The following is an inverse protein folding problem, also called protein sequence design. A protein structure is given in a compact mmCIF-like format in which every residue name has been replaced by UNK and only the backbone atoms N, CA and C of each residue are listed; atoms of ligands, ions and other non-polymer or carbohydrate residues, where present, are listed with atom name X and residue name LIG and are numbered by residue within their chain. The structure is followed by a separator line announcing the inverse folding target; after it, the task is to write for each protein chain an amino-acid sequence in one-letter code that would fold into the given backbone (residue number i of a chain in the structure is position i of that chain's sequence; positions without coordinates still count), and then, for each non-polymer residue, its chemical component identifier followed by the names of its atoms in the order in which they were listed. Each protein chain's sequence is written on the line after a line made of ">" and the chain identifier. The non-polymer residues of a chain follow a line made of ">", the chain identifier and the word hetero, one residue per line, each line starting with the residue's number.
data_IF_107594378107
#
_entry.id   IF_107594378107
#
_cell.length_a   1.000
_cell.length_b   1.000
_cell.length_c   1.000
_cell.angle_alpha   90.00
_cell.angle_beta   90.00
_cell.angle_gamma   90.00
#
_symmetry.space_group_name_H-M   'P 1'
#
loop_
_entity.id
_entity.type
_entity.pdbx_description
1 polymer ?
#
# COMPACT_ATOMS: atom_id res chain seq x y z
N UNK A 1 -1.18 17.99 -7.12
CA UNK A 1 -0.12 18.22 -7.97
C UNK A 1 1.48 18.63 -6.89
N UNK A 2 1.96 17.70 -7.02
CA UNK A 2 3.49 17.47 -5.98
C UNK A 2 3.86 19.19 -5.19
N UNK A 3 3.54 19.47 -4.04
CA UNK A 3 4.81 20.52 -3.58
C UNK A 3 6.19 19.90 -3.47
N UNK A 4 6.99 20.20 -4.46
CA UNK A 4 7.87 19.48 -3.96
C UNK A 4 8.69 20.01 -2.79
N UNK A 5 9.28 19.23 -1.76
CA UNK A 5 10.19 19.40 -0.76
C UNK A 5 11.07 20.71 -0.98
N UNK A 6 10.82 21.46 -0.27
CA UNK A 6 12.08 22.86 -0.21
C UNK A 6 13.69 22.74 0.15
N UNK A 7 13.52 21.62 1.33
CA UNK A 7 15.11 20.86 1.55
C UNK A 7 15.82 20.34 0.09
N UNK A 8 14.96 19.61 -0.68
CA UNK A 8 15.93 18.70 -1.65
C UNK A 8 16.59 20.14 -2.25
N UNK A 9 15.75 21.17 -2.74
CA UNK A 9 16.25 22.21 -3.41
C UNK A 9 17.72 23.06 -2.53
N UNK A 10 17.02 23.12 -1.62
CA UNK A 10 18.17 24.16 -0.34
C UNK A 10 19.66 23.16 -0.65
N UNK A 11 19.13 21.96 -0.05
CA UNK A 11 20.44 20.48 0.04
C UNK A 11 21.64 20.31 -1.29
N UNK A 12 20.42 20.14 -2.26
CA UNK A 12 21.24 20.32 -3.64
C UNK A 12 21.98 21.47 -3.92
N UNK A 13 21.18 22.94 -3.35
CA UNK A 13 21.84 24.23 -3.77
C UNK A 13 23.02 24.26 -2.94
N UNK A 14 23.13 24.04 -1.74
CA UNK A 14 24.17 24.14 -0.65
C UNK A 14 25.31 23.09 -1.34
N UNK A 15 25.00 21.96 -1.77
CA UNK A 15 26.04 20.97 -2.52
C UNK A 15 26.51 22.02 -3.69
N UNK A 16 26.11 22.75 -4.12
CA UNK A 16 26.54 23.37 -5.79
C UNK A 16 27.18 24.80 -5.01
N UNK A 17 27.63 25.61 -4.15
CA UNK A 17 28.28 26.15 -3.92
C UNK A 17 29.91 26.29 -3.55
N UNK A 18 30.97 26.63 -4.90
CA UNK A 18 31.87 26.20 -5.28
C UNK A 18 32.95 27.09 -4.33
N UNK A 19 34.28 26.12 -4.67
CA UNK A 19 35.57 26.58 -3.58
C UNK A 19 36.60 25.44 -3.57
N UNK A 20 37.04 24.44 -3.59
CA UNK A 20 38.02 23.23 -3.50
C UNK A 20 38.35 22.32 -5.07
N UNK A 21 39.79 22.30 -5.05
CA UNK A 21 40.42 21.33 -5.97
C UNK A 21 40.07 20.13 -5.40
N UNK A 22 39.71 19.48 -6.59
CA UNK A 22 39.20 18.00 -6.27
C UNK A 22 40.76 17.60 -5.79
N UNK A 23 40.77 16.84 -4.73
CA UNK A 23 42.40 15.80 -4.47
C UNK A 23 41.27 14.55 -4.46
N UNK A 24 41.78 13.55 -4.81
CA UNK A 24 41.63 11.97 -5.23
C UNK A 24 40.21 11.86 -5.26
N UNK A 25 40.00 11.43 -5.95
CA UNK A 25 38.78 10.79 -6.51
C UNK A 25 38.33 9.38 -6.10
N UNK A 26 38.05 8.78 -5.51
CA UNK A 26 37.83 7.23 -5.21
C UNK A 26 36.52 6.49 -6.30
N UNK A 27 36.59 5.86 -7.09
CA UNK A 27 35.84 5.04 -7.60
C UNK A 27 35.88 3.59 -7.16
N UNK A 28 34.63 2.80 -7.17
CA UNK A 28 34.54 1.79 -6.64
C UNK A 28 32.89 1.20 -6.89
N UNK A 29 32.98 0.08 -7.02
CA UNK A 29 31.31 -0.98 -7.42
C UNK A 29 31.23 -2.46 -7.58
N UNK A 30 29.75 -2.16 -8.44
CA UNK A 30 29.72 -3.86 -8.48
C UNK A 30 28.82 -4.27 -9.57
N UNK A 31 28.47 -5.37 -10.25
CA UNK A 31 27.62 -5.70 -11.25
C UNK A 31 26.86 -7.05 -10.65
N UNK A 32 25.65 -7.25 -9.93
CA UNK A 32 24.83 -8.03 -9.75
C UNK A 32 23.67 -8.12 -10.71
N UNK A 33 23.76 -9.72 -10.63
CA UNK A 33 22.75 -10.06 -11.34
C UNK A 33 21.65 -11.72 -10.46
N UNK A 34 20.51 -11.16 -9.67
CA UNK A 34 20.01 -12.14 -9.05
C UNK A 34 18.52 -12.79 -9.94
N UNK A 35 18.67 -13.86 -10.05
CA UNK A 35 17.61 -14.67 -10.79
C UNK A 35 16.77 -15.44 -9.57
N UNK A 36 15.59 -15.42 -9.44
CA UNK A 36 14.67 -16.82 -8.54
C UNK A 36 14.17 -16.99 -10.12
N UNK A 37 13.41 -18.07 -9.09
CA UNK A 37 12.54 -19.14 -10.07
C UNK A 37 11.40 -19.90 -8.92
N UNK A 38 10.27 -19.88 -9.54
CA UNK A 38 9.40 -20.53 -8.87
C UNK A 38 9.32 -22.23 -8.47
N UNK A 39 9.33 -22.48 -7.34
CA UNK A 39 9.56 -24.10 -6.97
C UNK A 39 7.99 -24.77 -7.06
N UNK A 40 6.86 -24.27 -7.25
CA UNK A 40 5.91 -25.04 -7.24
C UNK A 40 4.80 -24.05 -8.19
N UNK A 41 3.83 -24.69 -8.89
CA UNK A 41 2.91 -24.20 -9.59
C UNK A 41 1.73 -23.67 -8.56
N UNK A 42 1.33 -21.92 -8.97
CA UNK A 42 0.02 -21.39 -8.12
C UNK A 42 0.01 -20.71 -8.33
N UNK A 43 -1.00 -19.66 -7.59
CA UNK A 43 -1.02 -18.16 -7.47
C UNK A 43 -0.47 -17.55 -6.75
N UNK A 44 0.37 -16.26 -6.58
CA UNK A 44 0.89 -15.59 -5.67
C UNK A 44 -0.71 -15.01 -5.18
N UNK A 45 0.08 -14.13 -3.96
CA UNK A 45 -1.40 -13.22 -3.27
C UNK A 45 -1.37 -12.01 -3.84
N UNK A 46 -3.08 -11.81 -4.43
CA UNK A 46 -3.87 -10.75 -5.02
C UNK A 46 -3.41 -10.89 -6.38
N UNK A 47 -3.00 -12.20 -7.07
CA UNK A 47 -2.63 -12.53 -8.60
C UNK A 47 -4.17 -12.35 -9.07
N UNK A 48 -5.09 -13.30 -8.66
CA UNK A 48 -6.18 -13.60 -9.19
C UNK A 48 -7.34 -12.22 -9.86
N UNK A 49 -7.95 -11.98 -11.05
CA UNK A 49 -8.76 -11.14 -11.48
C UNK A 49 -9.99 -11.04 -10.96
N UNK A 50 -10.33 -12.36 -10.92
CA UNK A 50 -11.88 -12.73 -10.52
C UNK A 50 -11.77 -13.68 -9.56
N UNK A 51 -12.83 -14.39 -9.21
CA UNK A 51 -13.09 -15.44 -8.50
C UNK A 51 -13.02 -17.01 -9.11
N UNK A 52 -13.06 -16.72 -10.19
CA UNK A 52 -12.88 -17.98 -11.46
C UNK A 52 -11.63 -17.31 -11.95
N UNK A 53 -10.89 -16.75 -11.53
CA UNK A 53 -9.48 -17.03 -12.31
C UNK A 53 -8.48 -17.98 -11.67
N UNK A 54 -7.81 -18.84 -12.00
CA UNK A 54 -7.09 -20.12 -12.15
C UNK A 54 -5.67 -20.14 -12.51
N UNK A 55 -5.47 -18.72 -13.13
CA UNK A 55 -4.40 -18.57 -13.77
C UNK A 55 -3.05 -18.18 -13.02
N UNK A 56 -2.52 -18.18 -13.23
CA UNK A 56 -0.79 -18.45 -12.32
C UNK A 56 0.44 -18.79 -12.95
N UNK A 57 1.43 -18.64 -12.21
CA UNK A 57 3.11 -18.79 -12.49
C UNK A 57 2.95 -20.68 -12.22
N UNK A 58 3.75 -21.39 -13.04
CA UNK A 58 4.42 -22.70 -13.78
C UNK A 58 5.17 -22.86 -12.11
N UNK A 59 5.71 -23.97 -12.20
CA UNK A 59 6.73 -24.55 -11.31
C UNK A 59 8.15 -24.49 -12.49
N UNK A 60 9.33 -23.71 -12.09
CA UNK A 60 10.44 -23.17 -12.97
C UNK A 60 10.39 -21.88 -13.52
N UNK A 61 9.08 -21.27 -13.41
CA UNK A 61 9.23 -19.98 -14.11
C UNK A 61 9.81 -19.02 -13.28
N UNK A 62 9.76 -17.75 -13.88
CA UNK A 62 11.42 -17.42 -13.88
C UNK A 62 10.22 -15.84 -12.52
N UNK A 63 10.59 -16.01 -11.19
CA UNK A 63 9.95 -15.04 -10.61
C UNK A 63 10.66 -13.68 -10.68
N UNK A 64 12.19 -13.56 -11.21
CA UNK A 64 12.89 -12.41 -10.61
C UNK A 64 13.96 -12.57 -11.70
N UNK A 65 14.49 -11.95 -12.65
CA UNK A 65 15.44 -11.99 -13.41
C UNK A 65 16.18 -9.93 -13.14
N UNK A 66 16.96 -9.92 -12.48
CA UNK A 66 17.28 -8.53 -12.08
C UNK A 66 18.63 -8.36 -12.26
N UNK A 67 19.29 -7.41 -13.24
CA UNK A 67 20.46 -6.80 -13.51
C UNK A 67 20.60 -5.70 -12.65
N UNK A 68 21.22 -5.44 -12.23
CA UNK A 68 22.17 -3.92 -11.24
C UNK A 68 23.41 -4.02 -11.46
N UNK A 69 23.88 -2.68 -11.43
CA UNK A 69 25.27 -2.23 -11.69
C UNK A 69 25.34 -0.66 -10.59
N UNK A 70 26.04 -1.11 -9.40
CA UNK A 70 26.13 -0.11 -8.19
C UNK A 70 27.66 0.58 -8.25
N UNK A 71 27.49 2.16 -8.32
CA UNK A 71 29.05 3.03 -8.35
C UNK A 71 28.97 3.68 -7.68
N UNK A 72 30.07 3.57 -7.05
CA UNK A 72 30.54 4.87 -5.41
C UNK A 72 31.42 5.53 -6.22
N UNK A 73 31.05 6.82 -5.36
CA UNK A 73 32.15 7.82 -6.04
C UNK A 73 32.45 8.57 -4.98
N UNK A 74 33.64 8.39 -3.87
CA UNK A 74 34.37 9.35 -2.87
C UNK A 74 35.26 10.27 -3.55
N UNK A 75 35.07 11.30 -3.02
CA UNK A 75 36.15 12.05 -3.34
C UNK A 75 36.32 13.38 -1.68
N UNK A 76 37.21 13.91 -1.67
CA UNK A 76 37.83 15.17 -0.46
C UNK A 76 37.61 16.65 -1.35
N UNK A 77 37.11 17.07 -0.38
CA UNK A 77 36.92 18.60 -0.33
C UNK A 77 37.51 19.32 0.35
N UNK A 78 39.13 19.43 0.21
CA UNK A 78 39.85 20.07 1.10
C UNK A 78 39.89 19.29 2.60
N UNK A 79 40.50 19.76 3.46
CA UNK A 79 41.02 19.20 5.03
C UNK A 79 40.26 18.41 5.36
N UNK A 80 38.94 19.05 5.40
CA UNK A 80 37.74 18.91 6.80
C UNK A 80 36.76 18.42 6.24
N UNK A 81 36.16 18.12 4.86
CA UNK A 81 35.28 17.77 3.90
C UNK A 81 35.42 16.70 2.60
N UNK A 82 34.28 15.77 3.03
CA UNK A 82 34.29 15.08 2.33
C UNK A 82 33.38 15.00 1.27
N UNK A 83 32.59 13.89 0.12
CA UNK A 83 31.38 13.87 -0.38
C UNK A 83 31.07 12.29 -1.15
N UNK A 84 30.40 11.94 -0.84
CA UNK A 84 29.75 10.67 -1.51
C UNK A 84 28.78 10.67 -2.33
N UNK A 85 28.97 9.76 -3.45
CA UNK A 85 27.95 9.79 -4.53
C UNK A 85 27.82 8.10 -4.61
N UNK A 86 26.21 7.83 -4.84
CA UNK A 86 26.00 6.33 -5.11
C UNK A 86 25.14 6.31 -6.33
N UNK A 87 25.37 5.49 -7.24
CA UNK A 87 24.45 5.34 -8.11
C UNK A 87 24.03 3.78 -8.64
N UNK A 88 22.90 3.72 -8.67
CA UNK A 88 22.46 2.21 -9.04
C UNK A 88 21.73 2.19 -10.33
N UNK A 89 22.18 1.62 -11.44
CA UNK A 89 21.76 1.42 -12.57
C UNK A 89 21.00 -0.27 -12.22
N UNK A 90 19.88 -0.28 -12.58
CA UNK A 90 18.92 -1.60 -12.23
C UNK A 90 17.70 -1.52 -12.89
N UNK A 91 17.54 -3.02 -13.58
CA UNK A 91 16.70 -3.45 -14.21
C UNK A 91 16.26 -5.35 -14.67
N UNK A 92 14.61 -5.25 -13.68
CA UNK A 92 14.25 -6.36 -13.38
C UNK A 92 13.15 -6.81 -14.54
N UNK A 93 13.39 -7.74 -15.59
CA UNK A 93 13.07 -8.88 -16.58
C UNK A 93 11.08 -8.83 -16.25
N UNK A 94 11.35 -9.35 -15.03
CA UNK A 94 10.06 -9.80 -14.47
C UNK A 94 9.37 -9.07 -13.17
N UNK A 95 9.75 -8.00 -13.26
CA UNK A 95 8.83 -7.10 -12.51
C UNK A 95 7.11 -6.93 -12.75
N UNK A 96 6.53 -6.75 -12.35
CA UNK A 96 5.04 -6.96 -12.74
C UNK A 96 4.24 -5.45 -13.31
N UNK A 97 4.95 -4.55 -13.17
CA UNK A 97 4.94 -3.16 -13.91
C UNK A 97 6.06 -2.53 -14.05
N UNK A 98 5.94 -1.34 -14.55
CA UNK A 98 6.77 -0.54 -15.01
C UNK A 98 7.80 0.12 -13.52
N UNK A 99 7.03 0.20 -12.38
CA UNK A 99 7.19 0.78 -10.86
C UNK A 99 8.55 -0.35 -10.29
N UNK A 100 8.08 -1.59 -10.76
CA UNK A 100 8.81 -2.96 -10.12
C UNK A 100 9.93 -3.53 -11.58
N UNK A 101 9.84 -2.85 -12.90
CA UNK A 101 10.85 -3.39 -13.48
C UNK A 101 12.69 -2.28 -13.68
N UNK A 102 11.98 -1.39 -13.08
CA UNK A 102 13.40 -0.04 -13.38
C UNK A 102 13.03 1.08 -12.42
N UNK A 103 13.96 2.20 -12.99
CA UNK A 103 14.28 2.97 -11.94
C UNK A 103 12.17 4.03 -11.58
N UNK A 104 12.81 4.06 -9.95
CA UNK A 104 11.62 4.74 -9.41
C UNK A 104 12.39 5.68 -8.29
N UNK A 105 11.92 6.93 -8.71
CA UNK A 105 12.52 7.65 -6.90
C UNK A 105 12.26 7.41 -5.79
N UNK A 106 12.56 6.92 -5.01
CA UNK A 106 12.42 7.20 -3.70
C UNK A 106 11.70 5.50 -3.46
N UNK A 107 12.88 4.48 -3.93
CA UNK A 107 12.90 3.34 -3.75
C UNK A 107 14.09 2.36 -3.91
N UNK A 108 14.10 0.64 -3.68
CA UNK A 108 15.05 0.40 -4.26
C UNK A 108 15.78 0.55 -5.21
N UNK A 109 15.40 1.16 -6.23
CA UNK A 109 15.41 1.21 -7.66
C UNK A 109 15.89 2.66 -8.43
N UNK A 110 15.98 3.25 -7.20
CA UNK A 110 16.18 4.75 -7.39
C UNK A 110 17.61 4.62 -8.04
N UNK A 111 18.32 5.46 -8.85
CA UNK A 111 18.94 5.65 -9.68
C UNK A 111 20.14 6.27 -8.65
N UNK A 112 20.15 7.52 -8.17
CA UNK A 112 20.63 8.00 -7.02
C UNK A 112 20.39 7.72 -5.71
N UNK A 113 21.06 6.71 -5.27
CA UNK A 113 21.01 6.28 -3.95
C UNK A 113 20.92 7.58 -2.67
N UNK A 114 22.41 7.58 -2.66
CA UNK A 114 23.30 8.29 -2.14
C UNK A 114 24.02 9.64 -2.32
N UNK A 115 24.10 10.42 -2.15
CA UNK A 115 24.32 12.00 -2.67
C UNK A 115 24.84 13.42 -1.60
N UNK A 116 25.82 13.36 -0.39
CA UNK A 116 25.59 13.81 0.40
C UNK A 116 27.39 14.65 0.16
N UNK A 117 27.75 15.39 1.23
CA UNK A 117 28.88 16.11 1.61
C UNK A 117 28.54 15.98 3.35
N UNK A 118 29.85 15.80 3.81
CA UNK A 118 30.61 15.80 4.97
C UNK A 118 31.75 16.55 5.49
N UNK A 119 31.33 17.51 6.68
CA UNK A 119 32.15 18.74 6.58
C UNK A 119 32.13 18.56 8.25
N UNK A 120 33.40 19.17 9.19
CA UNK A 120 33.43 19.48 10.27
C UNK A 120 34.16 20.88 10.30
N UNK A 121 32.87 21.59 11.83
CA UNK A 121 33.20 23.14 12.00
C UNK A 121 33.06 23.27 13.48
N UNK A 122 33.65 24.03 13.86
CA UNK A 122 33.35 24.73 14.99
C UNK A 122 33.14 23.26 16.26
N UNK A 123 34.10 21.99 16.12
CA UNK A 123 33.29 20.51 17.05
C UNK A 123 31.75 20.05 16.72
N UNK A 124 31.40 20.39 15.22
CA UNK A 124 30.46 19.59 14.59
C UNK A 124 30.70 18.84 13.78
N UNK A 125 29.82 18.10 13.24
CA UNK A 125 30.59 16.78 12.42
C UNK A 125 28.59 17.30 11.52
N UNK A 126 28.96 17.79 10.42
CA UNK A 126 27.40 18.04 9.88
C UNK A 126 27.87 16.92 7.93
N UNK A 127 26.26 16.43 7.65
CA UNK A 127 26.18 16.10 6.39
C UNK A 127 24.88 16.29 6.33
N UNK A 128 25.07 17.19 4.72
CA UNK A 128 24.01 17.69 3.80
C UNK A 128 24.43 16.35 3.08
N UNK A 129 22.75 16.20 2.49
CA UNK A 129 22.65 15.34 1.53
C UNK A 129 21.29 14.61 1.38
N UNK A 130 21.18 13.38 0.42
CA UNK A 130 20.27 12.26 0.36
C UNK A 130 21.33 11.59 0.75
N UNK A 131 20.92 10.80 1.91
CA UNK A 131 21.77 9.38 2.60
C UNK A 131 21.17 8.70 3.68
N UNK A 132 21.21 7.54 3.98
CA UNK A 132 20.78 6.66 5.27
C UNK A 132 21.52 7.16 6.27
N UNK A 133 20.81 7.35 7.50
CA UNK A 133 21.13 7.38 9.42
C UNK A 133 20.11 6.71 9.72
N UNK A 134 20.95 5.34 10.29
CA UNK A 134 20.75 4.41 11.15
C UNK A 134 20.55 4.77 13.12
N UNK A 135 19.69 4.44 13.35
CA UNK A 135 18.69 4.93 15.27
C UNK A 135 18.75 3.33 15.77
N UNK A 136 19.89 2.63 15.77
CA UNK A 136 19.44 1.08 16.95
C UNK A 136 19.36 0.17 15.63
N UNK A 137 20.10 -0.35 15.65
CA UNK A 137 20.26 -1.79 14.65
C UNK A 137 20.44 -2.69 16.12
N UNK A 138 19.19 -3.52 16.31
CA UNK A 138 19.22 -4.79 17.11
C UNK A 138 19.29 -5.90 16.28
N UNK A 139 19.89 -7.02 16.29
CA UNK A 139 19.89 -8.37 15.74
C UNK A 139 18.35 -8.52 14.71
N UNK A 140 18.86 -8.10 13.51
CA UNK A 140 17.73 -7.89 12.72
C UNK A 140 16.50 -7.71 12.31
N UNK A 141 16.09 -6.93 12.94
CA UNK A 141 15.06 -6.61 13.22
C UNK A 141 15.15 -4.72 13.66
N UNK A 142 14.63 -3.67 12.63
CA UNK A 142 14.54 -2.54 12.84
C UNK A 142 13.73 -2.04 13.77
N UNK A 143 14.18 -1.85 14.92
CA UNK A 143 13.38 -1.21 16.10
C UNK A 143 13.38 0.19 16.36
N UNK A 144 13.84 0.97 16.07
CA UNK A 144 13.89 2.49 16.50
C UNK A 144 15.18 3.04 14.82
N UNK A 145 14.90 2.42 13.74
CA UNK A 145 15.10 2.90 12.34
C UNK A 145 14.18 2.99 11.21
N UNK A 146 13.85 4.33 11.91
CA UNK A 146 12.20 5.14 11.74
C UNK A 146 12.83 6.28 11.02
N UNK A 147 13.75 6.66 10.85
CA UNK A 147 14.24 8.30 9.88
C UNK A 147 14.33 7.78 8.89
N UNK A 148 14.47 6.42 7.70
CA UNK A 148 14.86 6.40 6.74
C UNK A 148 13.60 5.49 6.49
N UNK A 149 12.67 5.44 5.46
CA UNK A 149 11.26 5.14 5.14
C UNK A 149 12.15 3.59 4.40
N UNK A 150 11.49 2.37 4.73
CA UNK A 150 11.71 0.92 4.24
C UNK A 150 10.57 0.58 2.53
N UNK A 151 11.31 -0.11 1.58
CA UNK A 151 11.00 -0.37 0.57
C UNK A 151 10.81 -2.11 0.94
N UNK A 152 9.40 -2.43 1.20
CA UNK A 152 9.07 -3.90 1.44
C UNK A 152 8.60 -4.89 -0.12
N UNK A 153 9.30 -4.28 -1.34
CA UNK A 153 9.26 -5.12 -2.48
C UNK A 153 9.94 -6.51 -2.47
N UNK A 154 11.06 -6.40 -1.68
CA UNK A 154 11.16 -7.85 -1.70
C UNK A 154 11.47 -8.57 -0.30
N UNK A 155 10.25 -8.17 0.80
CA UNK A 155 10.09 -8.41 2.12
C UNK A 155 10.87 -9.42 2.93
N UNK A 156 12.32 -8.94 3.50
CA UNK A 156 12.97 -9.77 4.59
C UNK A 156 14.56 -9.92 3.72
N UNK A 157 13.83 -10.32 2.48
CA UNK A 157 14.97 -11.19 1.73
C UNK A 157 16.28 -9.97 1.79
N UNK A 158 15.82 -8.67 1.00
CA UNK A 158 17.40 -7.73 1.28
C UNK A 158 17.61 -6.94 2.59
N UNK A 159 18.79 -7.06 2.80
CA UNK A 159 19.63 -6.51 3.46
C UNK A 159 19.04 -4.97 4.31
N UNK A 160 18.85 -4.80 5.55
CA UNK A 160 18.92 -3.72 5.98
C UNK A 160 19.15 -2.31 5.06
N UNK A 161 20.60 -2.47 4.46
CA UNK A 161 20.42 -1.20 4.22
C UNK A 161 19.56 -1.06 2.99
N UNK A 162 19.92 -2.04 2.16
CA UNK A 162 19.13 -2.24 0.49
C UNK A 162 18.01 -1.60 0.70
N UNK A 163 17.29 -2.34 1.46
CA UNK A 163 15.60 -1.99 2.04
C UNK A 163 15.43 -0.55 2.11
N UNK A 164 16.72 0.07 3.20
CA UNK A 164 16.51 1.39 3.06
C UNK A 164 15.88 2.39 1.83
N UNK A 165 15.10 3.59 2.01
CA UNK A 165 14.90 4.41 0.75
C UNK A 165 16.30 5.78 1.83
N UNK A 166 16.98 6.03 1.13
CA UNK A 166 17.94 7.12 1.44
C UNK A 166 17.17 8.76 0.92
N UNK A 167 17.28 9.38 1.99
CA UNK A 167 16.33 10.45 1.77
C UNK A 167 17.31 11.95 2.01
N UNK A 168 16.62 13.06 1.53
CA UNK A 168 17.50 14.37 1.52
C UNK A 168 17.29 14.73 3.30
N UNK A 169 18.76 14.75 3.92
CA UNK A 169 18.15 15.45 5.32
C UNK A 169 19.89 16.35 5.54
N UNK A 170 19.75 16.94 6.45
CA UNK A 170 20.65 17.43 7.33
C UNK A 170 20.47 16.43 8.71
N UNK A 171 22.30 16.27 8.95
CA UNK A 171 22.73 15.87 10.23
C UNK A 171 23.60 16.93 10.68
N UNK A 172 23.51 16.54 11.85
CA UNK A 172 24.49 17.77 12.78
C UNK A 172 24.74 17.00 14.04
N UNK A 173 26.01 16.41 14.49
CA UNK A 173 26.55 15.78 15.52
C UNK A 173 27.78 16.44 15.76
N UNK A 174 28.15 16.26 17.24
CA UNK A 174 28.80 17.05 18.66
C UNK A 174 28.79 15.98 19.17
N UNK A 175 30.38 15.58 19.91
CA UNK A 175 30.16 15.20 20.77
C UNK A 175 30.78 16.22 22.36
N UNK A 176 30.42 15.69 23.36
CA UNK A 176 29.92 16.11 24.62
C UNK A 176 30.27 15.74 25.68
N UNK A 177 31.46 16.24 25.84
CA UNK A 177 32.78 15.94 27.26
C UNK A 177 33.61 14.32 26.63
N UNK A 178 33.81 13.57 27.34
CA UNK A 178 34.68 12.24 26.68
C UNK A 178 33.67 11.14 26.18
N UNK A 179 32.30 11.23 26.79
CA UNK A 179 31.67 10.30 26.73
C UNK A 179 30.16 10.23 26.26
N UNK A 180 29.42 11.51 25.98
CA UNK A 180 28.79 12.09 25.66
C UNK A 180 28.80 12.19 24.19
N UNK A 181 27.21 11.93 23.22
CA UNK A 181 27.22 12.71 22.10
C UNK A 181 25.85 12.79 21.73
N UNK A 182 25.32 14.36 21.14
CA UNK A 182 24.27 14.60 20.62
C UNK A 182 24.18 15.04 19.34
N UNK A 183 23.14 14.49 18.67
CA UNK A 183 22.56 14.34 17.33
C UNK A 183 21.40 14.97 16.69
N UNK A 184 21.66 15.72 16.36
CA UNK A 184 20.09 16.87 15.73
C UNK A 184 20.48 15.97 13.59
N UNK A 185 18.83 15.60 13.58
CA UNK A 185 18.41 15.80 12.24
C UNK A 185 17.28 16.18 11.53
N UNK A 186 16.64 17.02 10.70
CA UNK A 186 16.20 17.50 10.11
C UNK A 186 15.85 16.92 8.32
N UNK A 187 14.65 16.08 8.28
CA UNK A 187 14.39 15.30 6.96
C UNK A 187 13.47 15.24 6.17
N UNK A 188 13.35 15.07 5.27
CA UNK A 188 12.33 15.02 4.03
C UNK A 188 11.39 14.30 4.80
N UNK A 189 10.16 14.33 4.60
CA UNK A 189 9.17 13.64 4.64
C UNK A 189 8.71 12.69 3.36
N UNK A 190 8.78 11.01 3.46
CA UNK A 190 8.92 10.09 2.53
C UNK A 190 8.32 8.76 3.22
N UNK A 191 7.25 8.34 2.60
CA UNK A 191 6.26 6.91 2.84
C UNK A 191 6.99 5.48 2.92
N UNK A 192 6.70 4.95 3.45
CA UNK A 192 7.18 3.06 3.29
C UNK A 192 6.76 2.42 1.83
N UNK A 193 7.59 2.08 1.28
CA UNK A 193 6.73 1.64 -0.07
C UNK A 193 6.62 -0.05 0.27
N UNK A 194 5.31 -0.56 -0.10
CA UNK A 194 4.33 -1.89 0.56
C UNK A 194 3.43 -1.79 -0.72
N UNK A 195 4.11 -3.44 -1.16
CA UNK A 195 3.64 -4.02 -2.11
C UNK A 195 2.14 -4.20 -2.01
N UNK A 196 1.63 -3.83 -3.09
CA UNK A 196 0.05 -4.24 -3.07
C UNK A 196 -0.71 -2.48 -2.61
N UNK A 197 -0.20 -1.87 -1.65
CA UNK A 197 -0.57 -1.08 -0.67
C UNK A 197 -0.54 0.67 -1.55
N UNK A 198 -0.72 0.58 -2.78
CA UNK A 198 -1.02 1.66 -3.62
C UNK A 198 -2.40 1.66 -4.56
N UNK A 199 -2.36 2.26 -5.73
CA UNK A 199 -3.49 2.88 -6.36
C UNK A 199 -3.88 1.69 -7.07
N UNK A 200 -2.58 0.83 -7.72
CA UNK A 200 -2.76 -0.17 -9.07
C UNK A 200 -2.99 -1.02 -8.12
N UNK A 201 -2.61 -1.83 -6.47
CA UNK A 201 -2.59 -3.11 -6.01
C UNK A 201 -1.61 -4.01 -6.69
N UNK A 202 -0.77 -3.74 -6.72
CA UNK A 202 0.33 -4.33 -7.38
C UNK A 202 0.41 -5.92 -7.79
N UNK A 203 -1.04 -6.00 -8.21
CA UNK A 203 -1.66 -7.88 -8.65
C UNK A 203 -0.78 -8.55 -9.38
N UNK A 204 -0.04 -9.84 -8.51
CA UNK A 204 1.35 -10.76 -9.02
C UNK A 204 2.27 -10.52 -8.59
N UNK A 205 2.32 -9.62 -7.59
CA UNK A 205 3.46 -8.99 -7.23
C UNK A 205 4.12 -10.33 -6.12
N UNK A 206 5.00 -10.73 -5.71
CA UNK A 206 5.05 -12.42 -4.80
C UNK A 206 5.12 -11.95 -3.64
N UNK A 207 5.72 -10.44 -3.17
CA UNK A 207 5.44 -10.15 -1.79
C UNK A 207 4.90 -9.71 -1.26
N UNK A 208 3.42 -9.50 -1.93
CA UNK A 208 1.85 -8.83 -1.59
C UNK A 208 1.57 -10.00 0.18
N UNK A 209 1.68 -9.20 0.95
CA UNK A 209 1.33 -9.34 2.18
C UNK A 209 -0.59 -9.29 2.21
N UNK A 210 -0.95 -11.01 2.97
CA UNK A 210 -2.33 -11.23 2.60
C UNK A 210 -3.39 -10.18 3.38
N UNK A 211 -2.37 -9.58 3.97
CA UNK A 211 -3.24 -8.14 4.64
C UNK A 211 -3.36 -6.99 4.28
N UNK A 212 -2.17 -6.64 2.92
CA UNK A 212 -2.68 -5.76 1.91
C UNK A 212 -4.08 -6.02 1.17
N UNK A 213 -3.61 -7.59 0.66
CA UNK A 213 -4.78 -7.99 -0.37
C UNK A 213 -5.87 -7.92 0.00
N UNK A 214 -5.96 -8.25 1.49
CA UNK A 214 -7.31 -8.04 2.62
C UNK A 214 -7.73 -6.27 2.57
N UNK A 215 -6.59 -5.69 2.07
CA UNK A 215 -7.17 -3.49 1.83
C UNK A 215 -7.63 -3.41 0.86
N UNK A 216 -6.48 -4.40 -0.11
CA UNK A 216 -6.65 -3.14 -1.91
C UNK A 216 -6.76 -4.10 -2.79
N UNK A 217 -6.46 -5.55 -2.52
CA UNK A 217 -6.61 -6.67 -3.45
C UNK A 217 -8.01 -6.41 -4.43
N UNK A 218 -7.75 -7.14 -5.68
CA UNK A 218 -8.78 -6.93 -6.51
C UNK A 218 -10.11 -7.77 -5.94
N UNK A 219 -9.96 -9.10 -5.35
CA UNK A 219 -10.95 -10.03 -5.65
C UNK A 219 -11.34 -10.14 -4.40
N UNK A 220 -11.03 -9.86 -2.86
CA UNK A 220 -11.05 -10.24 -1.83
C UNK A 220 -10.78 -8.61 -0.67
N UNK A 221 -10.15 -7.70 -1.51
CA UNK A 221 -9.83 -6.52 -0.60
C UNK A 221 -10.96 -5.45 -0.81
N UNK A 222 -11.09 -5.17 0.79
CA UNK A 222 -12.66 -3.80 0.98
C UNK A 222 -12.13 -2.98 -0.14
N UNK A 223 -11.63 -2.44 -0.38
CA UNK A 223 -11.23 -1.43 -1.55
C UNK A 223 -12.45 -1.94 -3.02
N UNK A 224 -12.67 -3.11 -3.09
CA UNK A 224 -12.89 -3.40 -3.96
C UNK A 224 -14.50 -3.78 -3.86
N UNK A 225 -14.12 -5.08 -2.57
CA UNK A 225 -15.75 -5.56 -2.24
C UNK A 225 -16.79 -4.56 -1.63
N UNK A 226 -16.43 -3.14 -0.98
CA UNK A 226 -17.35 -2.66 -0.53
C UNK A 226 -18.63 -1.65 -1.08
N UNK A 227 -17.96 -1.18 -2.83
CA UNK A 227 -18.32 -0.71 -3.92
C UNK A 227 -19.52 -1.71 -4.55
N UNK A 228 -18.76 -3.26 -4.91
CA UNK A 228 -19.64 -3.78 -5.53
C UNK A 228 -20.36 -4.47 -4.76
N UNK A 229 -20.57 -4.23 -3.09
CA UNK A 229 -21.63 -4.94 -2.16
C UNK A 229 -22.70 -3.46 -2.60
N UNK A 230 -22.10 -2.31 -2.59
CA UNK A 230 -23.04 -1.09 -2.49
C UNK A 230 -24.05 -1.35 -3.59
N UNK A 231 -23.13 -1.84 -4.98
CA UNK A 231 -24.23 -2.06 -6.58
C UNK A 231 -25.29 -3.35 -6.05
N UNK A 232 -24.75 -4.25 -5.52
CA UNK A 232 -25.66 -5.48 -5.05
C UNK A 232 -26.88 -5.28 -4.45
N UNK A 233 -26.31 -4.52 -3.53
CA UNK A 233 -27.48 -4.36 -2.86
C UNK A 233 -28.38 -2.80 -3.23
N UNK A 234 -27.84 -2.28 -4.11
CA UNK A 234 -28.79 -1.60 -4.71
C UNK A 234 -29.69 -1.99 -6.46
N UNK A 235 -29.01 -3.38 -6.35
CA UNK A 235 -29.70 -4.41 -7.24
C UNK A 235 -30.82 -4.53 -6.45
N UNK A 236 -30.93 -5.09 -5.32
CA UNK A 236 -31.80 -5.66 -4.59
C UNK A 236 -32.97 -4.48 -4.20
N UNK A 237 -32.20 -3.52 -3.88
CA UNK A 237 -33.13 -2.47 -3.66
C UNK A 237 -34.40 -2.02 -4.47
N UNK A 238 -33.48 -2.07 -6.26
CA UNK A 238 -34.41 -1.69 -7.32
C UNK A 238 -35.58 -2.71 -7.45
N UNK A 239 -34.68 -3.98 -7.02
CA UNK A 239 -36.40 -4.83 -7.01
C UNK A 239 -37.46 -4.89 -6.13
N UNK A 240 -36.58 -4.61 -4.95
CA UNK A 240 -37.99 -4.42 -3.85
C UNK A 240 -38.97 -3.53 -4.14
N UNK A 241 -38.54 -2.36 -4.63
CA UNK A 241 -39.05 -0.96 -5.17
C UNK A 241 -40.18 -1.58 -6.20
N UNK A 242 -39.77 -2.37 -7.48
CA UNK A 242 -40.22 -3.04 -8.69
C UNK A 242 -41.47 -4.13 -7.81
N UNK A 243 -41.54 -4.08 -6.35
CA UNK A 243 -42.25 -5.22 -6.14
C UNK A 243 -41.85 -6.74 -6.21
N UNK A 244 -41.14 -6.89 -6.86
CA UNK A 244 -40.46 -8.38 -6.96
C UNK A 244 -40.57 -9.21 -5.97
N UNK A 245 -40.52 -9.29 -4.90
CA UNK A 245 -40.46 -9.33 -3.37
C UNK A 245 -41.83 -9.95 -3.12
N UNK A 246 -42.70 -9.67 -3.06
CA UNK A 246 -44.23 -9.37 -3.18
C UNK A 246 -44.65 -8.60 -2.13
N UNK A 247 -43.78 -7.54 -1.70
CA UNK A 247 -43.80 -6.73 -0.71
C UNK A 247 -44.35 -5.27 -0.86
N UNK A 248 -45.30 -4.40 -0.47
CA UNK A 248 -45.30 -3.04 -0.82
C UNK A 248 -44.29 -2.27 -1.04
N UNK A 249 -44.13 -1.07 -1.98
CA UNK A 249 -42.93 -0.74 -2.41
C UNK A 249 -42.52 -0.15 -1.23
N UNK A 250 -41.16 -0.23 -0.90
CA UNK A 250 -40.27 0.68 -0.27
C UNK A 250 -39.26 0.21 0.29
N UNK A 251 -38.18 -0.32 -0.49
CA UNK A 251 -37.49 -0.37 -0.84
C UNK A 251 -36.88 -1.85 0.27
N UNK A 252 -35.33 -1.96 0.65
CA UNK A 252 -35.23 -2.89 1.34
C UNK A 252 -35.59 -2.75 2.74
N UNK A 253 -36.10 -1.37 3.33
CA UNK A 253 -36.53 -1.19 4.53
C UNK A 253 -37.18 -2.18 5.01
N UNK A 254 -38.63 -2.89 4.21
CA UNK A 254 -39.52 -4.08 4.84
C UNK A 254 -38.57 -5.07 5.22
N UNK A 255 -37.75 -5.30 4.85
CA UNK A 255 -37.27 -6.71 4.94
C UNK A 255 -36.36 -6.94 6.16
N UNK A 256 -36.74 -6.48 7.13
CA UNK A 256 -35.93 -6.33 8.81
C UNK A 256 -35.98 -7.85 9.29
N UNK A 257 -37.18 -9.02 8.75
CA UNK A 257 -37.18 -10.17 9.12
C UNK A 257 -36.34 -11.23 8.06
N UNK A 258 -35.96 -10.65 6.73
CA UNK A 258 -35.25 -11.75 6.17
C UNK A 258 -33.73 -11.50 6.17
N UNK A 259 -32.65 -12.27 6.78
CA UNK A 259 -31.75 -12.25 6.39
C UNK A 259 -31.35 -13.10 5.51
N UNK A 260 -29.66 -12.50 4.85
CA UNK A 260 -29.07 -13.17 3.94
C UNK A 260 -29.02 -14.82 3.87
N UNK A 261 -29.11 -15.30 5.06
CA UNK A 261 -29.34 -16.46 4.83
C UNK A 261 -30.80 -17.27 4.75
N UNK A 262 -31.73 -16.61 5.96
CA UNK A 262 -33.55 -16.97 5.03
C UNK A 262 -33.51 -17.02 3.83
N UNK A 263 -32.64 -15.86 3.00
CA UNK A 263 -33.12 -15.80 1.47
C UNK A 263 -32.25 -17.27 0.95
N UNK A 264 -31.21 -17.25 1.04
CA UNK A 264 -30.32 -18.38 0.15
C UNK A 264 -30.71 -19.44 0.61
N UNK A 265 -30.95 -19.66 1.65
CA UNK A 265 -31.44 -20.97 2.18
C UNK A 265 -32.89 -21.59 2.27
N UNK A 266 -33.87 -20.18 1.17
CA UNK A 266 -35.32 -20.67 0.70
C UNK A 266 -35.62 -21.05 -0.18
N UNK A 267 -37.05 -20.88 -0.86
CA UNK A 267 -37.06 -21.22 -1.83
C UNK A 267 -36.75 -19.96 -3.19
N UNK A 268 -36.41 -19.05 -2.71
CA UNK A 268 -36.01 -17.92 -4.15
C UNK A 268 -37.55 -17.18 -4.59
N UNK A 269 -36.77 -16.16 -5.26
CA UNK A 269 -37.73 -15.46 -6.35
C UNK A 269 -38.76 -16.43 -7.34
N UNK A 270 -37.81 -17.43 -7.67
CA UNK A 270 -38.17 -17.62 -9.12
C UNK A 270 -38.44 -19.58 -9.07
N UNK A 271 -38.49 -19.81 -7.94
CA UNK A 271 -38.68 -21.49 -7.54
C UNK A 271 -37.37 -22.04 -8.24
N UNK A 272 -36.48 -21.55 -8.27
CA UNK A 272 -34.90 -21.90 -7.78
C UNK A 272 -34.53 -21.87 -6.39
N UNK A 273 -33.31 -22.74 -5.92
CA UNK A 273 -32.75 -22.60 -4.98
C UNK A 273 -32.36 -20.57 -4.59
N UNK A 274 -32.60 -19.88 -3.45
CA UNK A 274 -32.28 -18.71 -3.12
C UNK A 274 -30.92 -18.50 -3.47
N UNK A 275 -30.09 -19.26 -3.09
CA UNK A 275 -28.62 -19.41 -2.96
C UNK A 275 -28.61 -19.10 -4.72
N UNK A 276 -29.12 -19.48 -5.94
CA UNK A 276 -29.22 -18.86 -6.94
C UNK A 276 -29.45 -17.67 -7.70
N UNK A 277 -30.75 -17.35 -6.93
CA UNK A 277 -31.07 -16.09 -6.86
C UNK A 277 -30.17 -15.35 -6.29
N UNK A 278 -29.85 -15.40 -4.87
CA UNK A 278 -28.85 -14.34 -4.41
C UNK A 278 -27.43 -14.08 -5.75
N UNK A 279 -27.00 -15.35 -5.96
CA UNK A 279 -25.68 -15.39 -6.86
C UNK A 279 -26.37 -14.63 -8.22
N UNK A 280 -27.69 -15.04 -8.82
CA UNK A 280 -27.88 -14.10 -10.44
C UNK A 280 -27.95 -12.56 -9.59
N UNK A 281 -28.55 -12.32 -8.56
CA UNK A 281 -28.38 -10.56 -8.93
C UNK A 281 -27.28 -10.15 -8.08
N UNK A 282 -26.04 -10.80 -7.48
CA UNK A 282 -24.84 -10.35 -7.03
C UNK A 282 -23.95 -10.11 -8.21
N UNK A 283 -24.29 -11.11 -9.10
CA UNK A 283 -23.40 -11.10 -10.15
C UNK A 283 -23.88 -10.61 -11.64
N UNK A 284 -25.09 -10.58 -11.81
CA UNK A 284 -25.74 -10.60 -12.64
C UNK A 284 -26.00 -8.98 -13.04
N UNK A 285 -26.68 -8.22 -11.35
CA UNK A 285 -27.30 -7.17 -11.03
C UNK A 285 -28.73 -7.18 -11.38
N UNK A 286 -29.69 -6.18 -12.13
CA UNK A 286 -30.24 -5.62 -12.26
C UNK A 286 -30.66 -5.28 -13.64
N UNK A 287 -32.10 -5.67 -14.45
CA UNK A 287 -32.52 -4.78 -15.65
C UNK A 287 -33.00 -3.68 -15.08
N UNK A 288 -33.47 -2.48 -15.98
CA UNK A 288 -32.15 -1.96 -17.05
C UNK A 288 -30.56 -2.10 -16.50
N UNK A 289 -30.78 -1.68 -15.23
CA UNK A 289 -28.68 -1.81 -15.23
C UNK A 289 -28.33 -2.80 -14.41
N UNK A 290 -27.23 -3.73 -15.59
CA UNK A 290 -26.77 -4.91 -15.31
C UNK A 290 -25.47 -4.30 -14.99
N UNK A 291 -24.42 -3.24 -14.96
CA UNK A 291 -23.41 -2.63 -14.35
C UNK A 291 -23.58 -2.84 -12.97
N UNK A 292 -24.45 -3.10 -12.35
CA UNK A 292 -24.57 -3.26 -10.66
C UNK A 292 -24.51 -4.17 -10.18
N UNK A 293 -24.23 -5.23 -11.62
CA UNK A 293 -23.46 -6.76 -10.94
C UNK A 293 -21.94 -6.36 -10.55
N UNK A 294 -21.59 -7.76 -9.98
CA UNK A 294 -19.86 -7.75 -9.28
C UNK A 294 -19.41 -8.82 -10.50
N UNK A 295 -20.28 -9.36 -11.87
CA UNK A 295 -19.77 -10.13 -12.81
C UNK A 295 -18.23 -11.32 -12.02
N UNK A 296 -18.70 -11.67 -11.02
CA UNK A 296 -17.85 -12.78 -10.29
C UNK A 296 -16.46 -12.12 -10.54
N UNK A 297 -16.37 -10.89 -10.08
CA UNK A 297 -15.30 -10.32 -10.11
C UNK A 297 -14.75 -10.40 -8.94
N UNK A 298 -15.00 -9.79 -7.53
CA UNK A 298 -15.09 -9.78 -5.85
C UNK A 298 -15.71 -10.93 -5.58
N UNK A 299 -15.15 -11.66 -4.06
CA UNK A 299 -15.51 -12.49 -3.20
C UNK A 299 -16.88 -12.35 -2.27
N UNK A 300 -17.41 -11.72 -2.93
CA UNK A 300 -19.04 -11.65 -2.95
C UNK A 300 -20.02 -12.69 -2.16
N UNK A 301 -19.98 -13.82 -3.19
CA UNK A 301 -20.45 -14.64 -3.49
C UNK A 301 -19.53 -16.16 -3.56
N UNK A 302 -19.50 -17.25 -3.13
CA UNK A 302 -18.95 -18.48 -3.53
C UNK A 302 -19.09 -19.18 -4.66
N UNK A 303 -18.86 -18.22 -5.48
CA UNK A 303 -18.75 -18.98 -7.35
C UNK A 303 -17.79 -19.84 -7.76
N UNK A 304 -18.51 -21.04 -8.01
CA UNK A 304 -17.75 -22.32 -8.70
C UNK A 304 -17.80 -22.04 -10.42
N UNK A 305 -18.44 -21.26 -11.27
CA UNK A 305 -18.61 -21.32 -12.64
C UNK A 305 -19.14 -19.68 -12.31
N UNK A 306 -19.46 -19.53 -14.26
CA UNK A 306 -19.87 -18.30 -14.34
C UNK A 306 -21.54 -18.23 -14.58
N UNK A 307 -22.11 -19.37 -14.45
CA UNK A 307 -23.81 -19.09 -14.51
C UNK A 307 -24.53 -18.90 -12.74
N UNK A 308 -25.38 -18.85 -12.54
CA UNK A 308 -26.09 -18.28 -11.04
C UNK A 308 -26.36 -19.99 -10.46
N UNK A 309 -26.69 -20.83 -11.25
CA UNK A 309 -26.27 -22.08 -10.54
C UNK A 309 -25.14 -22.65 -10.25
N UNK A 310 -24.10 -21.97 -10.77
CA UNK A 310 -23.02 -23.04 -10.32
C UNK A 310 -22.21 -21.53 -8.58
N UNK A 311 -22.98 -22.06 -7.57
CA UNK A 311 -22.72 -21.27 -6.97
C UNK A 311 -22.59 -22.45 -5.15
N UNK A 312 -21.49 -22.07 -4.59
CA UNK A 312 -21.71 -22.88 -3.15
C UNK A 312 -22.24 -22.35 -2.23
N UNK A 313 -22.99 -22.68 -1.27
CA UNK A 313 -23.75 -21.94 0.32
C UNK A 313 -23.30 -22.39 1.16
N UNK A 314 -22.61 -22.14 1.92
CA UNK A 314 -22.52 -22.77 3.45
C UNK A 314 -21.61 -21.51 4.39
N UNK A 315 -22.92 -20.81 5.14
CA UNK A 315 -22.69 -20.21 6.19
C UNK A 315 -22.01 -20.49 7.41
N UNK A 316 -21.61 -22.19 7.58
CA UNK A 316 -21.21 -22.36 8.62
C UNK A 316 -19.65 -22.50 8.71
N UNK A 317 -19.21 -22.74 7.21
CA UNK A 317 -17.18 -22.41 6.72
C UNK A 317 -17.68 -21.59 5.85
N UNK A 318 -18.01 -20.23 6.00
CA UNK A 318 -18.05 -19.46 4.90
C UNK A 318 -16.56 -18.77 4.37
N UNK A 319 -16.93 -19.04 2.65
CA UNK A 319 -16.12 -18.77 1.79
C UNK A 319 -16.48 -17.17 1.25
N UNK A 320 -17.40 -16.56 1.34
CA UNK A 320 -17.40 -15.35 0.23
C UNK A 320 -18.29 -14.02 1.31
N UNK A 321 -18.22 -13.05 1.25
CA UNK A 321 -18.65 -11.89 1.98
C UNK A 321 -19.76 -12.08 2.80
N UNK A 322 -20.93 -12.93 2.08
CA UNK A 322 -22.46 -12.70 2.04
C UNK A 322 -22.59 -14.18 3.15
N UNK A 323 -22.38 -15.13 2.86
CA UNK A 323 -21.71 -15.95 3.90
C UNK A 323 -21.58 -15.71 4.90
N UNK A 324 -20.08 -14.65 5.25
CA UNK A 324 -19.88 -14.17 6.40
C UNK A 324 -20.76 -13.18 7.09
N UNK A 325 -22.22 -12.83 6.44
CA UNK A 325 -22.78 -12.11 6.59
C UNK A 325 -24.56 -12.51 6.70
N UNK A 326 -24.39 -14.20 7.03
CA UNK A 326 -25.10 -15.28 6.56
C UNK A 326 -26.65 -14.65 7.80
N UNK A 327 -26.34 -13.61 8.78
CA UNK A 327 -27.10 -13.17 9.69
C UNK A 327 -27.60 -11.56 9.39
N UNK A 328 -27.25 -10.92 8.85
CA UNK A 328 -27.80 -9.55 8.74
C UNK A 328 -28.74 -9.57 7.86
N UNK A 329 -29.56 -8.69 7.93
CA UNK A 329 -31.12 -8.31 7.17
C UNK A 329 -30.91 -7.53 6.01
N UNK A 330 -32.10 -8.11 4.93
CA UNK A 330 -32.05 -7.41 4.00
C UNK A 330 -31.96 -5.81 4.22
N UNK A 331 -32.69 -4.91 5.04
CA UNK A 331 -33.30 -4.04 5.31
C UNK A 331 -31.32 -3.22 6.36
N UNK A 332 -30.58 -3.77 6.21
CA UNK A 332 -29.58 -2.87 6.41
C UNK A 332 -28.60 -2.97 5.49
N UNK A 333 -28.72 -3.52 4.31
CA UNK A 333 -28.33 -3.14 3.14
C UNK A 333 -28.63 -1.96 2.19
N UNK A 334 -30.21 -1.40 2.70
CA UNK A 334 -30.27 0.33 2.78
C UNK A 334 -29.62 0.95 2.82
N UNK A 335 -28.37 1.02 3.60
CA UNK A 335 -27.88 2.38 3.87
C UNK A 335 -26.76 2.60 2.76
N UNK A 336 -25.93 1.40 2.29
CA UNK A 336 -25.74 1.14 1.04
C UNK A 336 -26.15 1.46 -0.38
N UNK A 337 -27.37 2.23 -0.14
CA UNK A 337 -27.73 2.90 -1.48
C UNK A 337 -27.68 4.13 -1.07
N UNK A 338 -27.78 4.92 -2.78
CA UNK A 338 -28.06 6.03 -2.75
C UNK A 338 -29.29 6.36 -3.01
N UNK A 339 -30.49 5.58 -2.59
CA UNK A 339 -31.25 5.93 -3.25
C UNK A 339 -32.59 5.32 -2.09
N UNK A 340 -33.02 5.98 -0.83
CA UNK A 340 -34.35 5.16 0.07
C UNK A 340 -35.39 5.78 -0.58
N UNK A 341 -36.45 4.86 -0.77
CA UNK A 341 -37.75 4.92 -0.29
C UNK A 341 -38.49 4.88 -2.00
N UNK A 342 -40.04 5.29 -1.96
CA UNK A 342 -40.75 4.86 -3.44
C UNK A 342 -40.64 6.21 -4.26
N UNK A 343 -40.06 6.03 -5.29
CA UNK A 343 -39.99 6.92 -6.45
C UNK A 343 -38.50 7.98 -5.57
N UNK A 344 -37.67 7.92 -4.62
CA UNK A 344 -36.77 8.46 -4.47
C UNK A 344 -35.72 8.45 -5.73
N UNK A 345 -35.48 7.42 -6.24
CA UNK A 345 -34.65 7.45 -7.42
C UNK A 345 -35.34 6.48 -8.92
N UNK A 346 -35.06 6.85 -9.99
CA UNK A 346 -35.17 6.61 -11.17
C UNK A 346 -34.17 5.62 -11.95
N UNK A 347 -35.06 4.78 -13.02
CA UNK A 347 -34.08 3.77 -14.04
C UNK A 347 -32.39 4.89 -14.19
N UNK A 348 -32.67 5.71 -14.20
CA UNK A 348 -31.21 7.05 -14.57
C UNK A 348 -30.37 6.87 -13.68
N UNK A 349 -31.22 7.38 -12.28
CA UNK A 349 -30.21 7.72 -11.47
C UNK A 349 -28.76 5.79 -10.70
N UNK A 350 -27.50 6.50 -10.06
CA UNK A 350 -27.15 6.08 -9.63
C UNK A 350 -27.81 5.35 -8.17
N UNK A 351 -27.64 4.09 -7.85
CA UNK A 351 -28.56 3.74 -6.75
C UNK A 351 -27.20 3.04 -5.27
N UNK A 352 -26.04 3.31 -6.22
CA UNK A 352 -24.48 3.05 -4.89
C UNK A 352 -24.03 3.93 -4.35
N UNK A 353 -24.26 3.72 -3.36
CA UNK A 353 -23.83 4.71 -1.90
C UNK A 353 -22.63 4.59 -1.74
N UNK A 354 -21.82 3.48 -1.81
CA UNK A 354 -20.39 3.30 -1.28
C UNK A 354 -19.36 3.65 -2.50
N UNK A 355 -18.54 4.64 -2.33
CA UNK A 355 -17.47 4.92 -3.29
C UNK A 355 -16.04 4.78 -2.30
N UNK A 356 -14.96 4.20 -3.01
CA UNK A 356 -14.03 4.31 -2.53
C UNK A 356 -12.69 4.94 -3.62
N UNK A 357 -11.82 5.88 -2.61
CA UNK A 357 -10.62 6.40 -3.17
C UNK A 357 -9.47 6.68 -2.66
N UNK A 358 -8.20 6.25 -3.35
CA UNK A 358 -7.06 6.11 -2.88
C UNK A 358 -6.66 7.64 -3.20
N UNK A 359 -6.64 8.47 -1.69
CA UNK A 359 -5.78 9.90 -0.97
C UNK A 359 -4.51 10.15 -0.90
N UNK A 360 -3.42 10.42 -0.88
CA UNK A 360 -1.97 10.76 -0.98
C UNK A 360 -2.36 11.86 0.11
N UNK A 361 -2.42 11.48 1.26
CA UNK A 361 -2.64 12.78 3.03
C UNK A 361 -0.49 13.63 3.19
N UNK A 362 -0.58 14.30 2.35
CA UNK A 362 0.30 15.10 2.98
C UNK A 362 0.90 15.79 4.07
N UNK A 363 1.31 16.53 4.50
CA UNK A 363 1.63 17.31 5.22
C UNK A 363 0.93 18.62 5.36
N UNK A 364 0.58 19.42 5.53
CA UNK A 364 -0.49 20.60 5.06
C UNK A 364 0.69 22.04 5.80
N UNK A 365 1.60 21.28 6.80
CA UNK A 365 2.62 23.07 7.26
C UNK A 365 3.80 22.90 7.46
N UNK A 366 4.17 21.43 6.72
CA UNK A 366 5.65 21.06 6.98
C UNK A 366 6.03 20.03 6.44
N UNK A 367 6.66 20.35 5.77
CA UNK A 367 7.56 18.76 4.63
C UNK A 367 8.43 18.59 5.41
N UNK A 368 8.58 18.46 6.46
CA UNK A 368 10.05 17.96 7.70
C UNK A 368 9.89 17.21 8.45
N UNK A 369 10.64 16.23 8.95
CA UNK A 369 10.83 15.72 10.21
C UNK A 369 12.07 16.03 11.08
N UNK A 370 12.10 15.73 12.43
CA UNK A 370 12.95 16.44 13.21
C UNK A 370 13.28 14.97 14.47
N UNK A 371 14.13 14.90 14.34
CA UNK A 371 15.19 13.94 15.32
C UNK A 371 16.44 14.55 15.98
N UNK A 372 16.13 14.36 17.55
CA UNK A 372 16.91 14.97 18.34
C UNK A 372 17.42 13.08 19.14
N UNK A 373 19.21 12.92 19.39
CA UNK A 373 19.13 12.07 19.72
C UNK A 373 20.97 12.42 20.84
N UNK A 374 20.70 11.79 22.12
CA UNK A 374 21.54 11.96 22.93
C UNK A 374 22.07 10.38 22.86
N UNK A 375 23.35 10.40 23.61
CA UNK A 375 24.16 8.70 23.58
C UNK A 375 24.63 9.33 24.97
N UNK A 376 25.23 8.19 25.48
CA UNK A 376 26.01 8.62 26.61
C UNK A 376 26.67 6.75 26.75
N UNK A 377 27.87 7.20 27.54
CA UNK A 377 28.48 5.27 28.37
C UNK A 377 28.37 5.68 30.14
N UNK A 378 27.92 4.74 30.00
CA UNK A 378 28.36 5.12 32.30
C UNK A 378 29.75 4.73 32.45
N UNK A 379 30.11 5.12 33.62
CA UNK A 379 31.61 4.22 34.12
C UNK A 379 31.51 2.60 34.22
N UNK A 380 30.44 1.99 34.59
CA UNK A 380 30.55 0.12 34.62
C UNK A 380 30.48 -0.27 33.20
N UNK A 381 30.65 0.72 32.02
CA UNK A 381 30.28 0.40 30.90
C UNK A 381 29.08 0.08 30.14
N UNK A 382 28.08 0.63 30.65
CA UNK A 382 26.58 0.95 30.10
C UNK A 382 26.27 1.80 29.00
N UNK A 383 25.97 1.12 27.61
CA UNK A 383 25.60 2.78 26.99
C UNK A 383 24.29 2.99 27.01
N UNK A 384 23.76 4.07 26.94
CA UNK A 384 22.51 4.74 26.78
C UNK A 384 21.90 5.45 25.83
N UNK A 385 21.00 5.51 25.16
CA UNK A 385 20.68 6.47 24.19
C UNK A 385 18.99 6.76 24.62
N UNK A 386 19.11 8.15 24.62
CA UNK A 386 17.53 9.10 24.55
C UNK A 386 17.24 9.49 22.82
N UNK A 387 16.15 8.94 22.45
CA UNK A 387 15.90 9.36 20.88
C UNK A 387 14.34 10.34 21.17
N UNK A 388 14.37 10.99 20.44
CA UNK A 388 13.05 12.05 20.38
C UNK A 388 13.08 12.32 19.25
N UNK A 389 11.52 11.79 18.49
CA UNK A 389 11.52 12.29 16.94
C UNK A 389 10.05 12.58 16.68
N UNK A 390 10.20 13.87 16.09
CA UNK A 390 8.84 14.25 15.55
C UNK A 390 9.02 14.18 14.63
N UNK A 391 7.46 13.13 13.74
CA UNK A 391 7.58 12.60 12.43
C UNK A 391 6.37 12.21 12.16
N UNK A 392 5.64 12.47 10.85
CA UNK A 392 4.55 12.42 9.97
C UNK A 392 4.69 10.57 9.53
N UNK A 393 3.32 10.16 9.86
CA UNK A 393 3.51 8.66 9.85
C UNK A 393 4.04 8.21 8.39
N UNK A 394 5.06 7.14 8.06
CA UNK A 394 5.02 6.89 7.26
C UNK A 394 4.66 5.70 6.04
N UNK A 395 3.88 4.96 6.63
CA UNK A 395 2.92 3.76 6.66
C UNK A 395 1.57 4.30 6.24
N UNK A 396 0.50 3.92 5.54
CA UNK A 396 0.04 4.09 4.79
C UNK A 396 -1.41 3.70 5.91
N UNK A 397 -2.79 4.12 6.14
CA UNK A 397 -3.29 3.64 6.43
C UNK A 397 -5.15 3.57 5.31
N UNK A 398 -6.03 2.81 6.73
CA UNK A 398 -7.04 2.80 6.22
C UNK A 398 -8.41 3.64 7.30
N UNK A 399 -9.10 4.65 6.11
CA UNK A 399 -10.04 5.56 7.36
C UNK A 399 -11.33 5.19 6.34
N UNK A 400 -12.32 5.16 7.28
CA UNK A 400 -13.73 5.61 7.06
C UNK A 400 -14.48 7.10 7.53
N UNK A 401 -14.90 7.48 6.54
CA UNK A 401 -15.11 9.11 6.86
C UNK A 401 -16.55 9.14 5.89
N UNK A 402 -17.72 9.88 6.21
CA UNK A 402 -18.94 10.04 5.76
C UNK A 402 -19.00 11.68 5.00
N UNK A 403 -19.03 11.82 3.82
CA UNK A 403 -18.98 13.44 3.05
C UNK A 403 -20.38 13.15 2.66
N UNK A 404 -21.10 14.34 2.54
CA UNK A 404 -21.97 15.00 1.93
C UNK A 404 -22.21 14.81 0.44
N UNK A 405 -22.81 13.75 -0.29
CA UNK A 405 -22.82 13.53 -2.13
C UNK A 405 -22.57 15.28 -2.35
N UNK A 406 -23.52 16.13 -1.99
CA UNK A 406 -23.32 17.64 -2.52
C UNK A 406 -22.10 18.54 -2.37
N UNK A 407 -21.00 18.43 -1.27
CA UNK A 407 -19.83 19.03 -0.47
C UNK A 407 -18.37 18.62 -0.93
#
# INVERSE_FOLDING_TARGET
>A
MFKRSLINRAVFGALLLPGTVLAEVEVSGYIKNETSVFTSSGQVTGEAKTMLDDSGHDSGDLLKFENSARMFVNGDLGENSSWHAEINAIYDTEGVNSDYKGHVNYTQHDWLRELYADTSFGGWDFRLGKQQVVWGTADGIKLLDIINPTDYRELVQNTMEDSRIPIWMLKAERNVGDTGNVQFIVSQVEENKIPGLNKNGDSGHPFIMKGVDTITGRVNGFRSIAPALSNVAASFNFNAVAGAFGVSPGGLTPFGGLTVNGFAGGGGLSGFGGQIDLNGIAQGGTMPQPELGNANVTNLMDVTGPTPAEVNWNPAKPQSAFEYMSAATFATFNTFTGCSGVGACTAADSFSGITTRWKKDYPDDTDANFGLRYKGNLENGLNYSVNYFYHYGANPYVNLSWHDPTT
#
